data_IF_326828247482
#
_entry.id   IF_326828247482
#
_cell.length_a   1.000
_cell.length_b   1.000
_cell.length_c   1.000
_cell.angle_alpha   90.00
_cell.angle_beta   90.00
_cell.angle_gamma   90.00
#
_symmetry.space_group_name_H-M   'P 1'
#
loop_
_entity.id
_entity.type
_entity.pdbx_description
1 polymer ?
#
# COMPACT_ATOMS: atom_id res chain seq x y z
N UNK A 1 2.75 -26.58 -24.35
CA UNK A 1 2.46 -25.48 -22.84
C UNK A 1 1.72 -26.35 -21.60
N UNK A 2 2.31 -26.20 -20.58
CA UNK A 2 1.55 -26.89 -19.43
C UNK A 2 0.53 -26.55 -18.36
N UNK A 3 -1.05 -26.23 -19.10
CA UNK A 3 -1.68 -25.73 -18.36
C UNK A 3 -1.65 -26.00 -17.12
N UNK A 4 -1.64 -27.37 -16.71
CA UNK A 4 -1.69 -27.36 -14.78
C UNK A 4 -0.36 -27.13 -14.47
N UNK A 5 0.60 -26.62 -14.85
CA UNK A 5 1.80 -25.54 -14.01
C UNK A 5 1.35 -24.26 -13.18
N UNK A 6 1.15 -23.86 -14.74
CA UNK A 6 0.24 -22.03 -14.56
C UNK A 6 -0.93 -21.87 -12.95
N UNK A 7 -1.58 -23.27 -12.91
CA UNK A 7 -2.61 -23.67 -12.31
C UNK A 7 -1.66 -23.65 -10.92
N UNK A 8 -0.92 -24.35 -10.90
CA UNK A 8 -0.58 -24.60 -9.49
C UNK A 8 0.25 -23.59 -8.58
N UNK A 9 0.58 -22.71 -9.79
CA UNK A 9 0.77 -21.25 -8.92
C UNK A 9 0.70 -20.04 -8.85
N UNK A 10 -0.63 -20.42 -9.46
CA UNK A 10 -2.02 -19.56 -9.62
C UNK A 10 -1.69 -18.36 -10.41
N UNK A 11 -0.93 -18.60 -11.14
CA UNK A 11 -0.52 -17.40 -12.57
C UNK A 11 -1.27 -17.57 -14.03
N UNK A 12 -2.31 -18.48 -13.68
CA UNK A 12 -2.86 -18.97 -15.07
C UNK A 12 -3.73 -17.92 -16.26
N UNK A 13 -4.24 -16.90 -15.29
CA UNK A 13 -5.01 -15.51 -15.95
C UNK A 13 -3.93 -15.02 -16.90
N UNK A 14 -3.04 -14.80 -16.66
CA UNK A 14 -1.73 -13.83 -17.47
C UNK A 14 -0.54 -14.23 -17.78
N UNK A 15 -0.05 -15.05 -16.81
CA UNK A 15 1.57 -15.70 -17.15
C UNK A 15 1.20 -17.17 -17.57
N UNK A 16 1.77 -17.64 -19.19
CA UNK A 16 2.42 -18.82 -19.14
C UNK A 16 3.40 -19.21 -18.40
N UNK A 17 3.70 -20.39 -17.49
CA UNK A 17 5.19 -21.08 -17.09
C UNK A 17 5.90 -21.51 -18.45
N UNK A 18 6.95 -21.22 -18.79
CA UNK A 18 7.78 -21.68 -19.87
C UNK A 18 8.70 -22.93 -19.29
N UNK A 19 9.48 -22.58 -17.87
CA UNK A 19 10.42 -23.22 -17.25
C UNK A 19 10.23 -23.25 -15.70
N UNK A 20 10.60 -24.82 -15.25
CA UNK A 20 10.13 -24.70 -13.96
C UNK A 20 11.84 -25.42 -13.30
N UNK A 21 12.50 -24.71 -12.39
CA UNK A 21 13.65 -25.36 -12.03
C UNK A 21 14.14 -25.35 -10.22
N UNK A 22 14.13 -26.15 -9.97
CA UNK A 22 14.79 -26.97 -8.28
C UNK A 22 16.22 -26.27 -7.94
N UNK A 23 16.10 -25.21 -7.25
CA UNK A 23 17.67 -24.54 -7.03
C UNK A 23 17.67 -24.13 -6.16
N UNK A 24 17.42 -25.16 -5.15
CA UNK A 24 17.59 -25.82 -3.72
C UNK A 24 16.76 -26.61 -3.08
N UNK A 25 16.88 -26.96 -1.54
CA UNK A 25 16.05 -27.71 -1.03
C UNK A 25 14.74 -27.40 -1.31
N UNK A 26 14.37 -26.37 -0.59
CA UNK A 26 13.37 -25.26 -0.37
C UNK A 26 13.18 -24.48 -1.27
N UNK A 27 13.68 -24.44 -2.70
CA UNK A 27 13.60 -23.23 -3.42
C UNK A 27 13.05 -23.62 -4.88
N UNK A 28 12.30 -22.65 -5.71
CA UNK A 28 12.47 -23.18 -7.16
C UNK A 28 12.52 -21.69 -7.80
N UNK A 29 12.50 -21.81 -9.21
CA UNK A 29 12.39 -20.70 -9.97
C UNK A 29 12.05 -21.32 -10.96
N UNK A 30 10.68 -20.22 -11.08
CA UNK A 30 9.51 -20.24 -12.27
C UNK A 30 9.70 -19.24 -13.57
N UNK A 31 10.06 -19.89 -14.35
CA UNK A 31 10.40 -18.41 -15.83
C UNK A 31 8.66 -18.57 -16.19
N UNK A 32 8.74 -16.90 -16.25
CA UNK A 32 7.16 -16.98 -17.15
C UNK A 32 7.14 -15.78 -17.89
N UNK A 33 6.16 -15.48 -18.82
CA UNK A 33 5.85 -14.51 -19.76
C UNK A 33 4.55 -14.79 -19.81
N UNK A 34 3.86 -13.18 -20.17
CA UNK A 34 2.91 -13.00 -20.46
C UNK A 34 2.23 -13.83 -21.53
N UNK A 35 0.89 -13.97 -21.48
CA UNK A 35 0.21 -14.63 -22.14
C UNK A 35 -0.06 -14.22 -23.55
N UNK A 36 -0.63 -13.13 -23.60
CA UNK A 36 -1.33 -12.18 -24.28
C UNK A 36 0.21 -11.45 -24.58
N UNK A 37 0.42 -11.44 -26.17
CA UNK A 37 1.39 -11.36 -27.09
C UNK A 37 1.47 -9.80 -27.91
N UNK A 38 -0.05 -8.68 -27.59
CA UNK A 38 0.34 -7.39 -27.85
C UNK A 38 0.15 -6.48 -26.51
N UNK A 39 0.46 -5.57 -26.95
CA UNK A 39 0.20 -4.49 -25.28
C UNK A 39 -0.19 -3.26 -26.13
N UNK A 40 -0.55 -2.48 -25.39
CA UNK A 40 -1.51 -1.17 -25.47
C UNK A 40 -0.27 0.01 -25.25
N UNK A 41 0.34 0.65 -26.01
CA UNK A 41 1.07 1.82 -26.19
C UNK A 41 0.24 2.58 -24.52
N UNK A 42 1.23 3.27 -24.05
CA UNK A 42 1.20 4.29 -22.67
C UNK A 42 1.25 5.60 -23.16
N UNK A 43 1.30 5.81 -24.20
CA UNK A 43 1.29 6.88 -24.62
C UNK A 43 0.01 7.60 -25.67
N UNK A 44 -0.53 6.32 -26.40
CA UNK A 44 -1.33 6.57 -27.91
C UNK A 44 -2.00 5.83 -27.90
N UNK A 45 -2.05 4.56 -26.91
CA UNK A 45 -3.57 3.39 -26.80
C UNK A 45 -3.51 2.29 -28.17
N UNK A 46 -1.71 2.70 -29.00
CA UNK A 46 -2.36 1.68 -30.03
C UNK A 46 -1.40 0.31 -29.90
N UNK A 47 -2.29 -0.50 -30.19
CA UNK A 47 -1.98 -2.02 -30.44
C UNK A 47 -0.30 -2.73 -30.63
N UNK A 48 0.15 -2.99 -30.30
CA UNK A 48 1.64 -3.65 -31.07
C UNK A 48 1.88 -5.11 -30.67
N UNK A 49 2.19 -5.84 -31.12
CA UNK A 49 2.87 -7.04 -30.78
C UNK A 49 4.42 -7.42 -31.31
N UNK A 50 5.28 -6.03 -31.49
CA UNK A 50 6.54 -5.67 -32.32
C UNK A 50 7.55 -6.23 -30.86
N UNK A 51 8.27 -6.68 -30.40
CA UNK A 51 9.02 -6.64 -30.00
C UNK A 51 10.30 -6.32 -29.96
N UNK A 52 11.04 -5.12 -29.29
CA UNK A 52 12.35 -4.39 -29.01
C UNK A 52 13.40 -5.55 -28.44
N UNK A 53 13.20 -5.84 -27.33
CA UNK A 53 13.85 -7.02 -26.43
C UNK A 53 12.84 -7.93 -25.77
N UNK A 54 14.10 -8.55 -25.04
CA UNK A 54 12.55 -9.27 -23.90
C UNK A 54 14.06 -9.40 -22.82
N UNK A 55 13.87 -8.66 -21.77
CA UNK A 55 14.62 -8.96 -20.47
C UNK A 55 14.02 -9.42 -19.24
N UNK A 56 14.98 -10.63 -18.99
CA UNK A 56 14.83 -11.21 -17.94
C UNK A 56 14.72 -10.56 -16.32
N UNK A 57 13.88 -10.43 -15.72
CA UNK A 57 13.74 -9.82 -14.46
C UNK A 57 12.94 -10.66 -12.82
N UNK A 58 13.81 -11.00 -12.39
CA UNK A 58 13.15 -11.08 -11.26
C UNK A 58 12.64 -10.56 -10.21
N UNK A 59 11.20 -11.18 -9.48
CA UNK A 59 9.78 -10.64 -9.22
C UNK A 59 10.00 -11.37 -8.05
N UNK A 60 9.59 -11.30 -7.19
CA UNK A 60 9.13 -11.89 -5.88
C UNK A 60 7.48 -12.34 -5.60
N UNK A 61 7.51 -13.66 -5.37
CA UNK A 61 6.19 -13.88 -4.94
C UNK A 61 5.72 -14.97 -3.96
N UNK A 62 4.19 -15.38 -3.42
CA UNK A 62 4.08 -16.53 -2.29
C UNK A 62 4.54 -17.98 -2.60
N UNK A 63 5.28 -18.41 -1.38
CA UNK A 63 5.12 -19.14 -1.81
C UNK A 63 4.62 -20.49 -2.52
N UNK A 64 5.04 -21.02 -2.89
CA UNK A 64 4.45 -22.56 -3.42
C UNK A 64 4.73 -23.30 -2.94
N UNK A 65 3.50 -24.42 -2.82
CA UNK A 65 3.63 -25.82 -1.89
C UNK A 65 5.17 -26.12 -0.72
N UNK A 66 4.73 -24.96 -0.25
CA UNK A 66 6.00 -25.12 0.94
C UNK A 66 7.17 -24.53 0.68
N UNK A 67 7.79 -24.39 -0.79
CA UNK A 67 8.82 -23.60 -1.35
C UNK A 67 8.55 -22.44 -1.90
N UNK A 68 9.72 -21.90 -1.39
CA UNK A 68 10.14 -20.17 -1.55
C UNK A 68 9.59 -20.16 -3.41
N UNK A 69 9.44 -19.42 -4.06
CA UNK A 69 9.13 -19.33 -5.08
C UNK A 69 9.79 -17.94 -5.89
N UNK A 70 10.49 -18.25 -6.70
CA UNK A 70 11.42 -17.00 -7.47
C UNK A 70 10.99 -17.18 -8.81
N UNK A 71 9.95 -16.01 -9.23
CA UNK A 71 9.11 -15.63 -10.27
C UNK A 71 10.76 -14.56 -11.25
N UNK A 72 10.95 -15.49 -12.57
CA UNK A 72 11.86 -14.71 -13.72
C UNK A 72 10.85 -14.55 -14.78
N UNK A 73 10.38 -13.26 -14.73
CA UNK A 73 9.38 -13.04 -15.53
C UNK A 73 10.17 -12.21 -17.01
N UNK A 74 9.90 -13.09 -18.22
CA UNK A 74 10.91 -13.02 -19.43
C UNK A 74 9.60 -11.29 -20.05
N UNK A 75 10.33 -10.48 -20.05
CA UNK A 75 9.15 -9.18 -20.17
C UNK A 75 9.29 -9.04 -21.52
N UNK A 76 8.42 -8.35 -21.89
CA UNK A 76 8.39 -7.83 -23.94
C UNK A 76 8.48 -6.15 -23.45
N UNK A 77 9.50 -5.50 -24.76
CA UNK A 77 9.67 -4.23 -24.43
C UNK A 77 8.82 -4.16 -25.83
N UNK A 78 8.19 -3.42 -25.98
CA UNK A 78 7.41 -3.25 -26.73
C UNK A 78 8.04 -2.23 -28.15
N UNK A 79 7.87 -1.77 -29.42
CA UNK A 79 7.66 -0.97 -30.05
C UNK A 79 6.38 -0.19 -30.71
N UNK A 80 6.17 1.08 -30.01
CA UNK A 80 4.87 1.67 -30.51
C UNK A 80 5.53 1.58 -32.56
N UNK A 81 3.54 1.36 -32.79
CA UNK A 81 3.68 1.50 -33.98
C UNK A 81 3.06 3.09 -34.79
N UNK A 82 2.61 3.92 -33.92
CA UNK A 82 2.62 5.07 -34.23
C UNK A 82 3.56 6.09 -34.16
N UNK A 83 3.93 6.71 -35.80
CA UNK A 83 5.36 7.31 -35.77
C UNK A 83 5.25 8.72 -34.99
N UNK A 84 3.88 9.48 -34.87
CA UNK A 84 3.62 10.78 -34.18
C UNK A 84 3.68 10.52 -32.56
N UNK A 85 3.98 9.01 -31.85
CA UNK A 85 3.76 8.93 -30.43
C UNK A 85 4.98 9.17 -29.87
N UNK A 86 5.01 10.15 -29.08
CA UNK A 86 6.70 10.19 -28.50
C UNK A 86 7.29 9.22 -26.95
N UNK A 87 6.17 7.99 -27.30
CA UNK A 87 6.39 7.23 -26.39
C UNK A 87 7.70 6.16 -26.98
N UNK A 88 7.56 6.09 -28.01
CA UNK A 88 8.68 5.25 -29.12
C UNK A 88 8.61 3.49 -28.60
N UNK A 89 8.95 3.00 -27.36
CA UNK A 89 9.26 1.67 -26.81
C UNK A 89 8.29 1.75 -25.53
N UNK A 90 8.20 0.65 -25.16
CA UNK A 90 7.19 0.66 -23.43
C UNK A 90 7.61 -0.72 -23.11
N UNK A 91 7.10 -0.59 -21.75
CA UNK A 91 6.99 -2.64 -21.30
C UNK A 91 6.26 -2.91 -21.07
N UNK A 92 5.09 -4.18 -21.83
CA UNK A 92 4.40 -4.46 -21.43
C UNK A 92 3.96 -4.46 -20.24
N UNK A 93 2.52 -4.32 -19.93
CA UNK A 93 2.29 -4.23 -18.89
C UNK A 93 1.60 -5.15 -18.05
N UNK A 94 1.01 -5.52 -16.35
CA UNK A 94 0.70 -6.76 -15.94
C UNK A 94 0.57 -6.36 -14.41
N UNK A 95 -0.76 -7.16 -14.96
CA UNK A 95 -1.74 -6.73 -13.45
C UNK A 95 -1.66 -7.04 -12.19
N UNK A 96 -0.97 -8.91 -12.38
CA UNK A 96 -0.20 -9.04 -11.01
C UNK A 96 1.40 -8.32 -10.81
N UNK A 97 2.26 -8.38 -11.82
CA UNK A 97 3.21 -7.27 -11.26
C UNK A 97 3.32 -5.97 -12.06
N UNK A 98 2.99 -4.92 -11.02
CA UNK A 98 3.07 -3.56 -11.17
C UNK A 98 4.22 -3.19 -11.91
N UNK A 99 3.91 -1.89 -12.43
CA UNK A 99 5.42 -1.02 -13.10
C UNK A 99 5.86 -0.98 -12.28
N UNK A 100 7.73 -0.84 -12.52
CA UNK A 100 8.75 -0.83 -11.62
C UNK A 100 8.70 -1.79 -10.41
N UNK A 101 7.74 -2.43 -10.07
CA UNK A 101 7.47 -3.64 -8.70
C UNK A 101 8.58 -5.04 -8.86
N UNK A 102 8.83 -5.18 -7.97
CA UNK A 102 9.97 -6.81 -7.88
C UNK A 102 8.88 -7.62 -6.86
N UNK A 103 7.72 -7.07 -6.69
CA UNK A 103 6.96 -7.98 -5.66
C UNK A 103 5.77 -8.45 -6.82
N UNK A 104 4.38 -9.31 -6.75
CA UNK A 104 3.37 -9.48 -7.13
C UNK A 104 2.57 -8.47 -6.39
N UNK A 105 1.09 -8.43 -7.45
CA UNK A 105 0.47 -7.92 -6.54
C UNK A 105 -0.11 -8.70 -5.09
N UNK A 106 -0.10 -10.37 -5.39
CA UNK A 106 -0.71 -10.69 -4.16
C UNK A 106 -0.10 -10.92 -2.94
N UNK A 107 1.63 -10.97 -3.03
CA UNK A 107 2.61 -11.05 -2.15
C UNK A 107 2.73 -10.12 -1.65
N UNK A 108 2.43 -8.95 -1.99
CA UNK A 108 2.17 -7.18 -1.91
C UNK A 108 1.19 -7.57 -0.63
N UNK A 109 -0.35 -8.10 -1.21
CA UNK A 109 -1.65 -7.80 -0.17
C UNK A 109 -1.09 -9.05 1.02
N UNK A 110 -0.55 -10.03 0.74
CA UNK A 110 -0.06 -10.95 1.43
C UNK A 110 0.24 -10.36 3.03
N UNK A 111 1.59 -9.44 2.62
CA UNK A 111 2.59 -8.70 3.52
C UNK A 111 1.63 -8.03 4.53
N UNK A 112 0.71 -6.90 3.68
CA UNK A 112 0.11 -5.93 4.50
C UNK A 112 -0.47 -6.55 5.30
N UNK A 113 -1.56 -7.61 5.34
CA UNK A 113 -2.50 -8.36 5.18
C UNK A 113 -2.14 -8.87 7.03
N UNK A 114 -1.01 -10.10 6.74
CA UNK A 114 -0.15 -10.96 7.55
C UNK A 114 0.29 -9.32 9.05
N UNK A 115 0.76 -8.42 8.40
CA UNK A 115 1.25 -7.08 9.36
C UNK A 115 -0.37 -6.71 10.47
N UNK A 116 -1.44 -6.15 9.45
CA UNK A 116 -2.35 -5.52 9.40
C UNK A 116 -3.45 -6.64 10.45
N UNK A 117 -3.50 -7.41 9.94
CA UNK A 117 -4.84 -8.66 10.58
C UNK A 117 -4.14 -9.67 10.74
N UNK A 118 -2.96 -9.93 10.70
CA UNK A 118 -2.33 -10.99 11.61
C UNK A 118 -1.69 -10.39 13.03
N UNK A 119 -1.18 -9.12 12.83
CA UNK A 119 -0.90 -8.32 14.09
C UNK A 119 0.41 -8.79 14.31
N UNK A 120 1.00 -8.47 13.17
CA UNK A 120 2.90 -9.52 13.10
C UNK A 120 3.28 -8.08 12.91
N UNK A 121 4.99 -7.95 13.40
CA UNK A 121 5.64 -6.50 13.43
C UNK A 121 5.98 -6.78 12.07
N UNK A 122 6.30 -4.98 11.34
CA UNK A 122 6.32 -5.24 9.70
C UNK A 122 8.23 -5.93 9.77
N UNK A 123 8.96 -5.74 10.90
CA UNK A 123 10.50 -6.33 10.79
C UNK A 123 9.94 -8.17 10.35
N UNK A 124 9.50 -8.64 10.99
CA UNK A 124 9.01 -10.11 11.71
C UNK A 124 8.67 -10.82 9.62
N UNK A 125 8.24 -9.71 9.55
CA UNK A 125 7.17 -9.84 7.92
C UNK A 125 8.07 -9.51 7.04
N UNK A 126 9.19 -8.96 7.23
CA UNK A 126 10.00 -8.48 6.33
C UNK A 126 11.79 -9.62 5.89
N UNK A 127 11.83 -10.34 7.28
CA UNK A 127 12.71 -10.89 7.27
C UNK A 127 11.86 -12.66 6.71
N UNK A 128 10.54 -13.06 6.59
CA UNK A 128 10.09 -14.58 6.39
C UNK A 128 10.56 -14.09 4.80
N UNK A 129 10.05 -12.83 4.45
CA UNK A 129 9.59 -13.10 2.80
C UNK A 129 10.90 -12.17 1.94
N UNK A 130 11.84 -12.28 2.63
CA UNK A 130 13.26 -11.95 2.38
C UNK A 130 13.08 -10.16 2.01
N UNK A 131 12.86 -9.47 2.24
CA UNK A 131 12.25 -8.26 1.44
C UNK A 131 12.96 -6.65 2.87
N UNK A 132 13.04 -5.74 2.05
CA UNK A 132 13.53 -4.92 2.92
C UNK A 132 12.24 -4.27 3.63
N UNK A 133 12.74 -3.86 5.10
CA UNK A 133 11.59 -3.24 6.09
C UNK A 133 10.72 -2.24 5.34
N UNK A 134 11.28 -1.14 4.52
CA UNK A 134 10.08 -0.11 3.93
C UNK A 134 10.06 -0.98 2.98
N UNK A 135 9.41 -1.80 2.28
CA UNK A 135 8.68 -2.41 1.30
C UNK A 135 7.62 -3.26 1.88
N UNK A 136 7.78 -3.55 3.26
CA UNK A 136 7.07 -4.54 4.51
C UNK A 136 5.86 -3.43 4.66
N UNK A 137 6.67 -2.62 5.19
CA UNK A 137 5.80 -1.10 5.29
C UNK A 137 5.17 -0.63 4.65
N UNK A 138 5.35 -0.21 2.94
CA UNK A 138 4.78 0.27 1.95
C UNK A 138 3.45 -0.83 1.66
N UNK A 139 3.64 -2.49 2.09
CA UNK A 139 2.33 -3.15 1.53
C UNK A 139 0.99 -2.65 2.68
N UNK A 140 1.77 -2.49 4.23
CA UNK A 140 0.81 -2.34 4.59
C UNK A 140 0.28 -0.62 4.67
N UNK A 141 1.48 0.01 4.14
CA UNK A 141 0.18 1.64 4.26
C UNK A 141 -1.14 1.11 2.68
N UNK A 142 0.04 0.70 1.54
CA UNK A 142 -0.88 0.40 0.47
C UNK A 142 -2.75 -0.25 1.00
N UNK A 143 -2.16 -1.26 1.58
CA UNK A 143 -3.88 -2.16 2.39
C UNK A 143 -4.43 -1.17 3.00
N UNK A 144 -3.93 -0.61 4.10
CA UNK A 144 -4.71 0.32 5.04
C UNK A 144 -5.70 1.38 4.46
N UNK A 145 -4.79 1.85 3.49
CA UNK A 145 -5.34 3.19 2.45
C UNK A 145 -7.05 2.74 1.52
N UNK A 146 -6.87 1.38 1.49
CA UNK A 146 -8.34 0.75 0.70
C UNK A 146 -8.68 0.36 1.88
N UNK A 147 -8.85 0.18 3.24
CA UNK A 147 -9.66 -0.79 4.31
C UNK A 147 -9.81 0.32 5.42
N UNK A 148 -9.13 1.51 5.15
CA UNK A 148 -9.43 2.56 6.24
C UNK A 148 -10.94 3.25 5.51
N UNK A 149 -11.86 3.40 6.15
CA UNK A 149 -13.42 4.20 5.31
C UNK A 149 -12.98 5.38 6.24
N UNK A 150 -13.75 6.60 5.38
CA UNK A 150 -14.21 7.99 5.41
C UNK A 150 -14.50 7.40 6.72
N UNK A 151 -14.16 8.72 7.80
CA UNK A 151 -14.73 8.84 8.89
C UNK A 151 -16.47 9.01 8.98
N UNK A 152 -17.52 8.13 9.33
CA UNK A 152 -18.60 7.82 9.96
C UNK A 152 -18.92 8.97 10.83
N UNK A 153 -20.47 9.68 10.66
CA UNK A 153 -20.99 10.60 11.52
C UNK A 153 -20.88 9.70 12.86
N UNK A 154 -20.32 10.37 13.95
CA UNK A 154 -20.92 10.34 15.17
C UNK A 154 -21.54 11.25 15.64
N UNK A 155 -22.67 10.95 16.91
CA UNK A 155 -23.06 11.55 17.82
C UNK A 155 -22.30 12.24 18.93
N UNK A 156 -21.07 11.01 19.51
CA UNK A 156 -20.59 11.51 20.47
C UNK A 156 -18.86 11.44 19.91
N UNK A 157 -18.16 12.51 20.07
CA UNK A 157 -16.87 12.73 19.41
C UNK A 157 -15.63 12.93 20.58
N UNK A 158 -14.87 11.67 21.32
CA UNK A 158 -14.15 11.77 21.64
C UNK A 158 -12.53 12.11 21.18
N UNK A 159 -11.92 13.44 21.69
CA UNK A 159 -10.16 13.42 21.34
C UNK A 159 -10.07 13.82 22.53
N UNK A 160 -8.39 12.90 21.91
CA UNK A 160 -7.53 12.86 23.02
C UNK A 160 -6.18 12.62 22.75
N UNK A 161 -5.13 13.23 23.04
CA UNK A 161 -3.75 12.62 22.61
C UNK A 161 -2.95 11.55 23.14
N UNK A 162 -2.06 11.15 21.89
CA UNK A 162 -1.47 9.73 22.15
C UNK A 162 -0.20 10.00 21.73
N UNK A 163 1.01 9.53 22.69
CA UNK A 163 2.01 9.74 22.13
C UNK A 163 2.68 8.92 21.25
N UNK A 164 2.46 9.38 19.61
CA UNK A 164 2.89 8.34 18.83
C UNK A 164 4.13 7.91 18.65
N UNK A 165 5.55 8.42 19.02
CA UNK A 165 6.64 8.18 18.81
C UNK A 165 7.53 9.23 19.61
N UNK A 166 9.30 8.67 19.83
CA UNK A 166 10.10 9.27 20.53
C UNK A 166 10.16 10.83 19.40
N UNK A 167 10.91 11.50 20.72
CA UNK A 167 11.18 13.22 20.20
C UNK A 167 12.45 12.77 18.90
N UNK A 168 12.50 13.06 18.31
CA UNK A 168 13.73 13.41 17.46
C UNK A 168 14.00 15.14 17.11
N UNK A 169 15.05 15.00 16.44
CA UNK A 169 15.44 16.23 16.00
C UNK A 169 16.05 16.32 14.67
N UNK A 170 15.13 17.56 14.00
CA UNK A 170 15.59 17.28 12.46
C UNK A 170 16.31 18.45 12.03
N UNK A 171 17.24 18.35 11.31
CA UNK A 171 18.01 19.73 10.96
C UNK A 171 17.00 20.22 9.52
N UNK A 172 16.67 21.28 9.58
CA UNK A 172 15.86 21.96 8.67
C UNK A 172 17.07 23.29 8.22
N UNK A 173 16.77 24.22 6.97
CA UNK A 173 17.24 25.32 6.74
C UNK A 173 17.48 26.24 8.07
N UNK A 174 16.54 26.15 9.06
CA UNK A 174 17.08 27.36 10.25
C UNK A 174 17.76 26.77 10.98
N UNK A 175 18.11 25.60 11.58
CA UNK A 175 18.56 24.94 11.98
C UNK A 175 17.94 23.60 12.90
N UNK A 176 18.48 22.98 13.88
CA UNK A 176 17.87 21.88 14.55
C UNK A 176 16.54 22.15 14.97
N UNK A 177 15.48 21.44 14.51
CA UNK A 177 14.07 21.25 15.07
C UNK A 177 13.31 20.16 16.03
N UNK A 178 13.10 20.39 16.65
CA UNK A 178 12.36 19.18 17.24
C UNK A 178 11.21 18.64 17.35
N UNK A 179 10.85 17.59 16.61
CA UNK A 179 9.70 17.03 16.52
C UNK A 179 8.45 16.90 17.03
N UNK A 180 7.72 16.95 16.94
CA UNK A 180 6.58 16.47 18.27
C UNK A 180 5.91 15.31 18.32
N UNK A 181 6.34 14.62 19.17
CA UNK A 181 6.25 13.29 19.47
C UNK A 181 4.72 12.75 19.67
N UNK A 182 3.71 13.76 19.58
CA UNK A 182 2.52 13.98 19.77
C UNK A 182 1.33 13.52 18.78
N UNK A 183 0.45 12.51 18.84
CA UNK A 183 -0.71 13.33 17.42
C UNK A 183 -2.32 13.36 18.53
N UNK A 184 -2.71 13.77 17.78
CA UNK A 184 -4.34 13.90 18.53
C UNK A 184 -5.00 12.88 17.76
N UNK A 185 -5.90 12.06 18.22
CA UNK A 185 -6.78 11.02 17.88
C UNK A 185 -8.51 11.24 18.33
N UNK A 186 -9.31 11.12 16.98
CA UNK A 186 -10.86 11.30 17.45
C UNK A 186 -10.94 9.92 17.07
N UNK A 187 -12.15 10.00 18.22
CA UNK A 187 -12.94 8.49 18.85
C UNK A 187 -14.10 8.77 18.42
N UNK A 188 -15.16 7.29 17.82
CA UNK A 188 -16.49 7.65 17.81
C UNK A 188 -16.31 6.98 19.52
N UNK A 189 -16.88 7.79 20.63
CA UNK A 189 -17.44 7.35 21.84
C UNK A 189 -18.36 7.23 22.80
N UNK A 190 -19.38 7.07 21.57
CA UNK A 190 -20.93 6.90 21.74
C UNK A 190 -20.79 5.56 22.48
N UNK A 191 -21.45 5.58 23.52
CA UNK A 191 -21.70 4.40 24.13
C UNK A 191 -22.64 3.38 23.97
N UNK A 192 -23.61 3.86 22.92
CA UNK A 192 -24.46 2.70 21.76
C UNK A 192 -23.90 1.66 21.10
N UNK A 193 -22.97 2.50 20.40
CA UNK A 193 -21.85 1.33 19.45
C UNK A 193 -20.70 1.36 19.84
N UNK A 194 -19.95 0.54 19.41
CA UNK A 194 -18.54 -0.30 19.71
C UNK A 194 -17.71 1.10 18.92
N UNK A 195 -16.50 1.46 20.35
CA UNK A 195 -15.39 2.77 19.56
C UNK A 195 -15.17 1.99 18.83
N UNK A 196 -14.42 3.30 17.57
CA UNK A 196 -14.10 3.00 16.82
C UNK A 196 -13.08 4.36 16.38
N UNK A 197 -11.59 4.25 15.98
CA UNK A 197 -11.09 5.07 15.30
C UNK A 197 -11.57 5.95 14.30
N UNK A 198 -11.66 7.79 14.16
CA UNK A 198 -12.43 8.51 13.20
C UNK A 198 -11.30 9.16 12.56
N UNK A 199 -9.64 9.61 13.02
CA UNK A 199 -9.01 10.19 12.46
C UNK A 199 -7.78 9.99 13.49
N UNK A 200 -6.83 10.61 13.09
CA UNK A 200 -5.52 11.19 13.25
C UNK A 200 -4.90 12.15 12.96
N UNK A 201 -4.29 12.73 13.60
CA UNK A 201 -3.30 14.40 13.29
C UNK A 201 -2.24 14.18 14.14
N UNK A 202 -1.36 14.90 13.19
CA UNK A 202 0.23 15.06 14.17
C UNK A 202 -0.21 16.52 15.08
N UNK A 203 0.81 16.63 15.95
CA UNK A 203 0.57 17.44 17.09
C UNK A 203 -0.48 17.04 18.27
N UNK A 204 -0.73 18.11 19.27
CA UNK A 204 -1.84 18.07 20.38
C UNK A 204 -2.00 19.62 20.46
N UNK A 205 -2.55 20.31 19.38
CA UNK A 205 -2.79 21.90 19.51
C UNK A 205 -4.33 22.22 19.06
N UNK A 206 -5.06 23.13 19.82
CA UNK A 206 -6.27 23.59 19.42
C UNK A 206 -6.41 23.48 17.28
N UNK A 207 -5.64 23.72 17.22
CA UNK A 207 -5.71 24.27 15.40
C UNK A 207 -5.37 22.52 14.84
N UNK A 208 -4.71 21.20 15.96
CA UNK A 208 -4.92 20.31 14.94
C UNK A 208 -6.32 19.74 14.69
N UNK A 209 -7.25 20.03 16.03
CA UNK A 209 -8.47 19.86 15.88
C UNK A 209 -9.27 20.71 15.02
N UNK A 210 -8.92 21.80 15.20
CA UNK A 210 -10.35 22.86 14.15
C UNK A 210 -9.37 22.12 12.63
N UNK A 211 -8.29 21.85 12.15
CA UNK A 211 -8.32 21.36 10.92
C UNK A 211 -8.54 20.42 10.35
N UNK A 212 -8.65 19.18 11.83
CA UNK A 212 -9.60 18.08 11.16
C UNK A 212 -11.17 18.02 11.27
N UNK A 213 -11.43 19.05 11.79
CA UNK A 213 -13.16 18.90 12.19
C UNK A 213 -13.23 19.71 10.81
N UNK A 214 -12.22 20.44 10.51
CA UNK A 214 -12.95 21.63 9.07
C UNK A 214 -12.91 20.57 7.53
N UNK A 215 -12.03 19.53 7.60
CA UNK A 215 -11.85 18.54 6.76
C UNK A 215 -13.19 17.67 6.90
N UNK A 216 -14.10 17.75 7.48
CA UNK A 216 -15.05 16.75 7.63
C UNK A 216 -16.06 17.30 7.00
N UNK A 217 -17.20 15.82 6.45
CA UNK A 217 -18.20 16.70 5.84
C UNK A 217 -19.32 17.25 6.49
N UNK A 218 -20.12 18.36 6.39
CA UNK A 218 -21.14 18.89 6.81
C UNK A 218 -21.70 18.01 7.72
N UNK A 219 -22.64 16.88 7.16
CA UNK A 219 -23.24 16.14 7.62
C UNK A 219 -22.73 15.18 9.07
N UNK A 220 -20.96 14.98 9.07
CA UNK A 220 -20.52 14.51 9.97
C UNK A 220 -20.43 15.56 11.08
N UNK A 221 -20.21 16.54 10.87
CA UNK A 221 -20.09 17.98 12.07
C UNK A 221 -21.63 18.41 12.79
N UNK A 222 -22.27 17.93 11.74
CA UNK A 222 -23.91 18.25 12.49
C UNK A 222 -24.41 17.38 12.95
N UNK A 223 -23.92 15.86 12.74
CA UNK A 223 -24.05 14.80 13.58
C UNK A 223 -23.19 15.16 15.11
N UNK A 224 -22.60 15.54 15.08
CA UNK A 224 -21.66 15.44 16.58
C UNK A 224 -22.60 16.63 17.30
N UNK A 225 -23.54 15.88 18.46
CA UNK A 225 -23.68 16.46 19.71
C UNK A 225 -23.28 16.67 20.74
N UNK A 226 -21.96 16.02 20.77
CA UNK A 226 -21.40 15.94 22.59
C UNK A 226 -19.79 15.74 21.89
N UNK A 227 -18.61 16.24 22.44
CA UNK A 227 -17.64 16.39 22.43
C UNK A 227 -17.12 16.12 23.85
N UNK A 228 -16.21 14.56 23.93
CA UNK A 228 -15.71 14.14 25.34
C UNK A 228 -14.33 14.66 25.04
N UNK A 229 -13.62 15.49 26.14
CA UNK A 229 -12.26 15.86 25.92
C UNK A 229 -11.66 15.97 27.25
N UNK A 230 -10.19 15.45 27.57
CA UNK A 230 -9.84 15.55 29.25
C UNK A 230 -9.37 17.61 29.31
N UNK A 231 -9.32 17.92 30.30
CA UNK A 231 -9.40 19.53 30.73
C UNK A 231 -8.08 20.16 30.10
N UNK A 232 -8.61 20.49 28.53
CA UNK A 232 -8.05 20.96 27.43
C UNK A 232 -8.54 22.00 27.01
N UNK A 233 -8.02 23.42 27.23
CA UNK A 233 -8.15 24.76 27.36
C UNK A 233 -7.90 25.18 25.55
N UNK A 234 -6.70 23.93 24.81
CA UNK A 234 -6.53 24.27 23.71
C UNK A 234 -7.73 23.73 22.26
N UNK A 235 -7.91 22.59 23.18
CA UNK A 235 -8.76 21.19 22.77
C UNK A 235 -10.39 22.59 22.56
N UNK A 236 -10.73 22.60 23.84
CA UNK A 236 -12.11 23.42 23.95
C UNK A 236 -11.77 24.44 22.81
N UNK A 237 -10.98 25.00 22.59
CA UNK A 237 -11.33 26.21 21.77
C UNK A 237 -10.42 25.77 20.13
N UNK A 238 -10.58 25.17 20.04
CA UNK A 238 -10.20 24.18 18.81
C UNK A 238 -11.63 23.73 18.20
N UNK A 239 -12.64 23.15 19.13
CA UNK A 239 -13.30 23.06 18.96
C UNK A 239 -14.59 23.65 19.02
N UNK A 240 -14.51 25.47 19.55
CA UNK A 240 -15.29 26.18 19.07
C UNK A 240 -15.03 26.86 17.87
N UNK A 241 -13.90 27.03 17.36
CA UNK A 241 -13.87 27.66 15.83
C UNK A 241 -13.84 26.85 14.94
N UNK A 242 -14.00 25.45 15.00
CA UNK A 242 -14.86 24.36 13.86
C UNK A 242 -15.89 24.47 13.25
#
# INVERSE_FOLDING_TARGET
MNEGTSVLFGLEDEFAVLQLHRIGPNRVRVVIEVIDREGACPGCGVLTSRVKERPLVGVKDLPASGQRTELWWLKRRLVCREPACATGTFTQQSIAVPARSRLTTRLREKIGSAIAAGNRAVSEVAGEYGIAWATAHRALIALAARWLPEPEPTRVLGIDETRARSVRWVLEEAGWKRSDPWMTSFVNADPAVSGRLLGLTPGRSGACVSSWLALQTPTFRDGVKLVVIDPSAPYAAGIRTA
#
